data_IF_123955567736
#
_entry.id   IF_123955567736
#
_cell.length_a   1.000
_cell.length_b   1.000
_cell.length_c   1.000
_cell.angle_alpha   90.00
_cell.angle_beta   90.00
_cell.angle_gamma   90.00
#
_symmetry.space_group_name_H-M   'P 1'
#
loop_
_entity.id
_entity.type
_entity.pdbx_description
1 polymer ?
#
# COMPACT_ATOMS: atom_id res chain seq x y z
N UNK A 1 -15.59 16.76 4.54
CA UNK A 1 -15.45 17.22 2.86
C UNK A 1 -14.53 17.89 2.84
N UNK A 2 -13.06 17.45 2.28
CA UNK A 2 -11.52 17.93 2.63
C UNK A 2 -11.29 17.85 0.66
N UNK A 3 -11.97 18.87 -0.03
CA UNK A 3 -10.96 18.71 -1.58
C UNK A 3 -9.68 18.83 -0.94
N UNK A 4 -8.90 17.49 -1.50
CA UNK A 4 -7.66 17.63 -1.82
C UNK A 4 -7.09 18.78 -2.94
N UNK A 5 -6.29 19.55 -3.19
CA UNK A 5 -6.02 20.48 -3.58
C UNK A 5 -5.45 19.58 -5.32
N UNK A 6 -6.14 19.67 -6.27
CA UNK A 6 -5.94 19.00 -7.58
C UNK A 6 -3.88 20.01 -7.64
N UNK A 7 -3.40 19.15 -7.25
CA UNK A 7 -1.76 18.96 -7.40
C UNK A 7 -1.57 18.13 -9.24
N UNK A 8 -1.41 19.53 -10.17
CA UNK A 8 -1.15 18.70 -11.36
C UNK A 8 0.24 18.01 -11.62
N UNK A 9 -0.19 16.37 -11.04
CA UNK A 9 1.05 15.47 -11.22
C UNK A 9 0.98 14.56 -12.68
N UNK A 10 1.73 14.85 -12.97
CA UNK A 10 2.14 13.96 -14.08
C UNK A 10 3.03 12.92 -14.08
N UNK A 11 2.91 11.70 -15.25
CA UNK A 11 3.21 10.58 -15.37
C UNK A 11 4.95 10.47 -14.99
N UNK A 12 5.59 11.74 -15.61
CA UNK A 12 7.05 11.77 -15.42
C UNK A 12 7.15 12.73 -14.12
N UNK A 13 5.72 13.15 -13.61
CA UNK A 13 6.50 13.55 -12.04
C UNK A 13 7.86 12.83 -10.67
N UNK A 14 8.41 13.07 -10.51
CA UNK A 14 8.98 12.15 -9.18
C UNK A 14 8.17 11.91 -8.43
N UNK A 15 8.09 10.63 -8.02
CA UNK A 15 7.51 10.49 -6.65
C UNK A 15 7.38 10.59 -5.31
N UNK A 16 7.99 11.55 -5.10
CA UNK A 16 8.30 12.08 -3.50
C UNK A 16 7.46 13.18 -3.75
N UNK A 17 6.70 13.47 -4.89
CA UNK A 17 5.89 15.14 -4.97
C UNK A 17 4.45 13.98 -4.54
N UNK A 18 4.22 13.02 -4.67
CA UNK A 18 2.91 12.07 -4.46
C UNK A 18 2.65 12.26 -2.89
N UNK A 19 1.49 12.45 -2.65
CA UNK A 19 1.03 12.59 -1.33
C UNK A 19 1.50 11.04 -0.63
N UNK A 20 1.72 11.01 0.69
CA UNK A 20 2.21 10.04 1.20
C UNK A 20 3.31 9.72 1.52
N UNK A 21 4.44 9.87 0.64
CA UNK A 21 5.59 9.61 -0.20
C UNK A 21 6.70 10.27 0.60
N UNK A 22 7.54 10.78 1.58
CA UNK A 22 8.25 11.33 2.29
C UNK A 22 9.53 11.17 1.62
N UNK A 23 10.32 11.94 2.00
CA UNK A 23 11.71 11.22 1.63
C UNK A 23 12.26 10.01 2.36
N UNK A 24 12.32 9.44 3.14
CA UNK A 24 12.68 8.25 3.35
C UNK A 24 11.99 7.24 2.66
N UNK A 25 10.50 7.66 2.16
CA UNK A 25 9.93 6.68 1.42
C UNK A 25 10.45 6.44 -0.18
N UNK A 26 10.51 8.01 -0.25
CA UNK A 26 11.40 8.29 -1.89
C UNK A 26 12.29 7.31 -2.33
N UNK A 27 13.76 7.77 -1.10
CA UNK A 27 14.76 6.85 -0.98
C UNK A 27 14.40 5.21 -1.50
N UNK A 28 13.46 4.73 -0.76
CA UNK A 28 13.08 3.25 -0.58
C UNK A 28 12.81 3.12 -1.80
N UNK A 29 11.91 3.84 -2.16
CA UNK A 29 11.31 3.28 -3.91
C UNK A 29 12.00 3.56 -4.74
N UNK A 30 13.49 4.67 -4.68
CA UNK A 30 14.34 4.84 -5.64
C UNK A 30 15.49 3.83 -5.61
N UNK A 31 15.12 2.72 -4.57
CA UNK A 31 16.00 1.54 -4.17
C UNK A 31 15.84 0.64 -5.08
N UNK A 32 14.44 0.73 -5.56
CA UNK A 32 13.78 -0.18 -6.41
C UNK A 32 13.74 -0.11 -7.49
N UNK A 33 14.19 0.83 -8.29
CA UNK A 33 13.49 1.73 -9.65
C UNK A 33 12.75 2.56 -9.49
N UNK A 34 12.20 2.53 -8.78
CA UNK A 34 11.13 3.60 -8.71
C UNK A 34 11.01 5.19 -8.67
N UNK A 35 11.09 6.04 -9.66
CA UNK A 35 11.47 6.87 -9.72
C UNK A 35 10.22 8.06 -9.70
N UNK A 36 9.49 7.90 -10.74
CA UNK A 36 8.48 8.60 -11.32
C UNK A 36 6.91 8.15 -10.50
N UNK A 37 5.63 8.96 -10.81
CA UNK A 37 4.53 8.26 -10.86
C UNK A 37 4.25 7.05 -11.86
N UNK A 38 4.78 7.23 -12.83
CA UNK A 38 4.22 6.29 -13.56
C UNK A 38 5.14 4.98 -13.85
N UNK A 39 6.30 4.53 -12.96
CA UNK A 39 7.26 3.62 -12.23
C UNK A 39 5.87 3.21 -11.19
N UNK A 40 5.38 3.79 -10.39
CA UNK A 40 4.77 3.27 -9.45
C UNK A 40 3.63 2.98 -9.66
N UNK A 41 2.88 3.50 -10.55
CA UNK A 41 1.54 2.60 -11.60
C UNK A 41 2.11 1.16 -11.73
N UNK A 42 2.84 0.95 -12.63
CA UNK A 42 3.64 -0.97 -13.34
C UNK A 42 3.82 -1.60 -11.92
N UNK A 43 4.61 -0.83 -11.31
CA UNK A 43 4.81 -1.57 -9.68
C UNK A 43 4.16 -2.23 -9.18
N UNK A 44 3.27 -3.35 -9.73
CA UNK A 44 2.22 -4.11 -9.16
C UNK A 44 2.89 -4.97 -7.77
N UNK A 45 1.65 -5.34 -6.94
CA UNK A 45 2.12 -5.91 -5.57
C UNK A 45 2.07 -7.18 -5.63
N UNK A 46 3.16 -7.79 -5.07
CA UNK A 46 3.78 -8.71 -4.76
C UNK A 46 2.63 -9.66 -4.57
N UNK A 47 1.91 -9.94 -3.66
CA UNK A 47 0.84 -10.73 -3.64
C UNK A 47 -0.59 -10.05 -2.67
N UNK A 48 -1.62 -10.50 -3.64
CA UNK A 48 -2.83 -9.78 -3.24
C UNK A 48 -3.20 -10.76 -1.77
N UNK A 49 -4.07 -10.00 -0.57
CA UNK A 49 -4.15 -10.88 0.63
C UNK A 49 -5.78 -10.26 0.54
N UNK A 50 -6.82 -11.57 0.52
CA UNK A 50 -7.86 -11.56 0.25
C UNK A 50 -8.54 -11.60 1.89
N UNK A 51 -9.26 -10.74 2.38
CA UNK A 51 -9.11 -10.22 4.06
C UNK A 51 -10.54 -10.44 3.64
N UNK A 52 -11.45 -10.99 2.76
CA UNK A 52 -13.14 -10.92 2.79
C UNK A 52 -13.53 -12.58 3.78
N UNK A 53 -12.87 -13.37 4.10
CA UNK A 53 -12.88 -14.41 4.85
C UNK A 53 -12.77 -14.46 6.36
N UNK A 54 -13.40 -14.03 7.26
CA UNK A 54 -13.56 -14.10 8.71
C UNK A 54 -13.62 -15.12 8.76
N UNK A 55 -12.60 -16.20 9.35
CA UNK A 55 -12.33 -17.07 10.27
C UNK A 55 -12.79 -17.07 11.33
N UNK A 56 -13.51 -18.03 11.91
CA UNK A 56 -13.59 -17.96 13.89
C UNK A 56 -12.07 -18.57 14.59
N UNK A 57 -11.85 -17.79 15.85
CA UNK A 57 -10.56 -18.26 16.36
C UNK A 57 -9.90 -19.61 16.74
N UNK A 58 -11.76 -20.19 17.10
CA UNK A 58 -11.67 -22.20 17.01
C UNK A 58 -10.92 -22.39 15.54
N UNK A 59 -11.17 -22.34 14.72
CA UNK A 59 -10.79 -22.67 13.21
C UNK A 59 -9.28 -22.27 12.82
N UNK A 60 -8.86 -21.48 13.67
CA UNK A 60 -7.44 -21.45 13.18
C UNK A 60 -5.97 -22.53 13.25
N UNK A 61 -5.28 -22.89 12.25
CA UNK A 61 -4.39 -23.94 12.17
C UNK A 61 -3.38 -23.04 12.02
N UNK A 62 -2.25 -23.68 13.08
CA UNK A 62 -0.88 -23.18 13.30
C UNK A 62 -0.42 -23.14 11.82
N UNK A 63 0.88 -22.16 11.64
CA UNK A 63 1.11 -21.92 10.02
C UNK A 63 0.21 -21.23 9.11
N UNK A 64 -1.51 -20.97 9.16
CA UNK A 64 -2.12 -20.44 8.35
C UNK A 64 -2.25 -19.06 8.77
N UNK A 65 -2.40 -18.17 7.59
CA UNK A 65 -2.21 -16.67 7.22
C UNK A 65 -3.76 -17.25 7.47
N UNK A 66 -5.00 -16.17 8.52
CA UNK A 66 -6.19 -16.11 8.23
C UNK A 66 -6.55 -14.74 8.89
N UNK A 67 -7.83 -13.81 8.70
CA UNK A 67 -8.23 -13.02 9.19
C UNK A 67 -9.47 -13.54 10.03
N UNK A 68 -9.44 -12.71 11.41
CA UNK A 68 -10.27 -12.71 12.29
C UNK A 68 -10.61 -11.19 12.86
N UNK A 69 -11.52 -11.42 13.16
CA UNK A 69 -12.25 -9.90 14.21
C UNK A 69 -12.75 -10.32 15.50
N UNK A 70 -12.14 -9.40 16.49
CA UNK A 70 -11.96 -9.97 17.86
C UNK A 70 -12.28 -8.25 18.60
N UNK A 71 -12.75 -8.17 19.47
CA UNK A 71 -13.06 -6.98 20.69
C UNK A 71 -11.56 -7.21 21.55
N UNK A 72 -11.25 -6.07 21.45
CA UNK A 72 -9.91 -5.58 22.75
C UNK A 72 -10.59 -5.37 23.85
N UNK A 73 -10.37 -5.83 25.29
CA UNK A 73 -11.26 -5.33 26.23
C UNK A 73 -10.09 -4.31 26.76
#
# INVERSE_FOLDING_TARGET
MKTMPASKLTLASEVKYLKGVGPARAELLASRGIQTVEDLLYYTPFRYEDRTRISRILDLLPGQTATVLAKVL
#
